data_IF_862845203270
#
_entry.id   IF_862845203270
#
_cell.length_a   1.000
_cell.length_b   1.000
_cell.length_c   1.000
_cell.angle_alpha   90.00
_cell.angle_beta   90.00
_cell.angle_gamma   90.00
#
_symmetry.space_group_name_H-M   'P 1'
#
loop_
_entity.id
_entity.type
_entity.pdbx_description
1 polymer ?
#
# COMPACT_ATOMS: atom_id res chain seq x y z
N UNK A 1 -7.66 -27.56 -3.13
CA UNK A 1 -8.93 -26.34 -3.64
C UNK A 1 -8.36 -25.86 -4.64
N UNK A 2 -9.06 -25.32 -5.49
CA UNK A 2 -8.71 -24.65 -6.58
C UNK A 2 -7.75 -23.27 -6.12
N UNK A 3 -6.75 -23.17 -6.69
CA UNK A 3 -5.58 -21.75 -6.23
C UNK A 3 -6.30 -20.81 -6.03
N UNK A 4 -7.38 -20.52 -7.17
CA UNK A 4 -7.91 -18.78 -7.13
C UNK A 4 -9.16 -18.81 -5.85
N UNK A 5 -9.77 -20.12 -5.35
CA UNK A 5 -10.54 -20.05 -4.39
C UNK A 5 -9.97 -20.08 -3.09
N UNK A 6 -8.81 -20.48 -2.67
CA UNK A 6 -7.68 -20.09 -1.76
C UNK A 6 -7.20 -18.59 -1.71
N UNK A 7 -7.24 -18.21 -2.53
CA UNK A 7 -7.26 -16.47 -2.82
C UNK A 7 -8.14 -15.79 -2.73
N UNK A 8 -9.25 -16.09 -2.77
CA UNK A 8 -10.62 -15.55 -2.61
C UNK A 8 -10.93 -16.00 -1.11
N UNK A 9 -10.68 -16.70 -0.57
CA UNK A 9 -10.57 -16.72 1.00
C UNK A 9 -9.70 -16.53 1.66
N UNK A 10 -8.73 -16.28 1.42
CA UNK A 10 -6.94 -15.64 1.77
C UNK A 10 -8.02 -14.19 1.99
N UNK A 11 -8.56 -13.52 0.95
CA UNK A 11 -8.67 -11.82 0.98
C UNK A 11 -10.22 -11.70 2.01
N UNK A 12 -11.66 -12.54 1.28
CA UNK A 12 -12.15 -12.37 2.52
C UNK A 12 -11.62 -12.82 4.19
N UNK A 13 -10.52 -13.52 4.32
CA UNK A 13 -10.39 -13.60 5.82
C UNK A 13 -9.44 -12.29 6.05
N UNK A 14 -8.53 -11.57 5.63
CA UNK A 14 -7.42 -10.61 5.18
C UNK A 14 -8.64 -9.13 5.44
N UNK A 15 -9.67 -9.46 4.61
CA UNK A 15 -10.29 -8.07 4.81
C UNK A 15 -11.49 -8.05 5.77
N UNK A 16 -12.52 -8.92 6.11
CA UNK A 16 -13.40 -9.17 6.80
C UNK A 16 -14.24 -8.90 5.78
N UNK A 17 -14.54 -9.19 4.62
CA UNK A 17 -15.42 -8.45 3.32
C UNK A 17 -15.72 -10.12 2.73
N UNK A 18 -17.12 -9.98 3.20
CA UNK A 18 -17.22 -11.34 2.46
C UNK A 18 -18.14 -11.53 1.19
N UNK A 19 -18.15 -10.46 0.22
CA UNK A 19 -18.41 -10.40 -1.51
C UNK A 19 -17.39 -10.28 -1.92
N UNK A 20 -16.42 -10.76 -1.45
CA UNK A 20 -15.16 -11.18 -2.70
C UNK A 20 -15.82 -11.91 -3.67
N UNK A 21 -15.15 -11.76 -5.47
CA UNK A 21 -15.55 -12.76 -6.16
C UNK A 21 -14.00 -12.53 -6.76
N UNK A 22 -13.55 -12.98 -8.09
CA UNK A 22 -12.66 -13.33 -8.66
C UNK A 22 -12.10 -12.19 -9.62
N UNK A 23 -12.84 -11.10 -10.00
CA UNK A 23 -12.86 -10.08 -10.77
C UNK A 23 -12.83 -8.57 -9.83
N UNK A 24 -13.06 -8.78 -7.86
CA UNK A 24 -13.44 -7.94 -7.17
C UNK A 24 -11.75 -7.14 -7.12
N UNK A 25 -11.59 -5.93 -7.15
CA UNK A 25 -10.97 -5.34 -7.31
C UNK A 25 -10.54 -4.97 -4.93
N UNK A 26 -9.24 -5.79 -5.23
CA UNK A 26 -9.41 -6.01 -3.44
C UNK A 26 -8.46 -4.07 -2.72
N UNK A 27 -8.27 -3.32 -3.89
CA UNK A 27 -8.26 -1.87 -3.22
C UNK A 27 -9.61 -1.31 -2.92
N UNK A 28 -9.99 -1.16 -4.05
CA UNK A 28 -11.36 -0.08 -4.17
C UNK A 28 -12.89 -1.00 -3.89
N UNK A 29 -13.07 -1.80 -4.42
CA UNK A 29 -13.90 -2.17 -4.19
C UNK A 29 -14.59 -3.29 -2.56
N UNK A 30 -12.86 -3.87 -2.25
CA UNK A 30 -13.04 -5.02 -1.13
C UNK A 30 -12.50 -4.00 0.19
N UNK A 31 -11.80 -2.99 -0.66
CA UNK A 31 -11.22 -1.41 0.81
C UNK A 31 -10.12 -1.87 1.81
N UNK A 32 -9.11 -2.91 1.15
CA UNK A 32 -7.77 -2.97 1.72
C UNK A 32 -7.19 -1.99 0.77
N UNK A 33 -6.46 -1.43 2.13
CA UNK A 33 -5.73 -0.14 1.45
C UNK A 33 -4.85 -0.19 2.42
N UNK A 34 -3.32 1.19 1.97
CA UNK A 34 -2.42 1.34 2.84
C UNK A 34 -1.60 -0.25 3.31
N UNK A 35 -1.57 -0.46 4.69
CA UNK A 35 -1.14 -1.48 5.33
C UNK A 35 -1.80 -2.98 5.03
N UNK A 36 -2.79 -3.01 5.50
CA UNK A 36 -3.53 -4.04 4.95
C UNK A 36 -3.57 -4.74 3.45
N UNK A 37 -3.19 -3.52 2.45
CA UNK A 37 -2.89 -3.91 1.00
C UNK A 37 -1.76 -5.02 0.87
N UNK A 38 -0.76 -3.92 1.70
CA UNK A 38 0.99 -4.50 1.20
C UNK A 38 1.05 -5.70 2.18
N UNK A 39 0.48 -6.18 3.50
CA UNK A 39 0.19 -7.34 4.03
C UNK A 39 -0.27 -8.32 3.08
N UNK A 40 -1.27 -8.26 2.48
CA UNK A 40 -1.73 -9.35 2.01
C UNK A 40 -0.76 -9.75 0.91
N UNK A 41 -0.33 -8.72 0.09
CA UNK A 41 0.45 -9.25 -1.22
C UNK A 41 2.04 -9.61 -0.40
N UNK A 42 2.02 -9.37 0.47
CA UNK A 42 3.57 -10.06 1.39
C UNK A 42 3.30 -11.65 1.46
N UNK A 43 1.97 -11.84 2.17
CA UNK A 43 1.50 -13.43 2.63
C UNK A 43 1.51 -13.83 1.36
N UNK A 44 0.37 -13.39 0.63
CA UNK A 44 0.28 -14.05 -0.75
C UNK A 44 1.64 -14.95 -1.48
N UNK A 45 2.54 -13.39 -1.59
CA UNK A 45 4.15 -13.84 -2.67
C UNK A 45 4.74 -14.78 -1.52
N UNK A 46 4.90 -14.78 -0.20
CA UNK A 46 5.23 -15.19 0.41
C UNK A 46 4.73 -16.93 0.62
N UNK A 47 3.54 -17.27 0.51
CA UNK A 47 2.69 -18.41 0.43
C UNK A 47 3.09 -19.07 -1.33
N UNK A 48 2.88 -18.41 -1.48
CA UNK A 48 2.76 -18.71 -3.39
C UNK A 48 4.55 -18.82 -3.71
N UNK A 49 5.25 -18.27 -3.36
CA UNK A 49 6.68 -18.46 -3.57
C UNK A 49 6.46 -17.48 -5.06
N UNK A 50 6.69 -16.43 -4.96
CA UNK A 50 6.00 -15.25 -6.34
C UNK A 50 7.76 -14.87 -6.21
N UNK A 51 8.12 -14.33 -6.98
CA UNK A 51 9.33 -13.61 -7.58
C UNK A 51 8.58 -12.59 -7.66
N UNK A 52 8.64 -11.53 -6.77
CA UNK A 52 8.57 -10.04 -6.68
C UNK A 52 9.74 -8.89 -7.19
N UNK A 53 10.63 -9.19 -7.77
CA UNK A 53 11.68 -8.74 -8.58
C UNK A 53 10.81 -7.51 -9.36
N UNK A 54 9.91 -7.48 -10.72
CA UNK A 54 9.31 -6.65 -11.00
C UNK A 54 8.05 -5.62 -10.20
N UNK A 55 7.41 -6.15 -9.51
CA UNK A 55 6.24 -5.55 -8.60
C UNK A 55 6.76 -3.92 -7.66
N UNK A 56 5.80 -3.15 -8.66
CA UNK A 56 5.78 -1.98 -8.27
C UNK A 56 4.52 -1.35 -7.61
N UNK A 57 4.52 -1.05 -5.93
CA UNK A 57 3.52 -1.44 -5.19
C UNK A 57 2.74 -0.06 -5.62
N UNK A 58 2.92 0.79 -6.12
CA UNK A 58 2.49 2.26 -6.14
C UNK A 58 1.12 2.49 -7.52
N UNK A 59 1.66 1.39 -7.99
CA UNK A 59 0.62 1.08 -9.25
C UNK A 59 -0.74 0.32 -8.80
N UNK A 60 -0.70 0.10 -7.47
CA UNK A 60 -1.62 -1.29 -6.75
C UNK A 60 -2.14 -0.44 -5.81
N UNK A 61 -1.77 0.38 -4.96
CA UNK A 61 -1.99 0.53 -3.74
C UNK A 61 -1.48 2.15 -3.52
N UNK A 62 -2.03 2.49 -2.27
CA UNK A 62 -1.54 4.43 -1.39
C UNK A 62 -0.53 3.93 -0.44
N UNK A 63 0.31 4.63 -0.20
CA UNK A 63 1.28 4.59 1.19
C UNK A 63 0.30 4.98 2.96
N UNK A 64 0.52 4.23 3.63
CA UNK A 64 0.28 4.25 5.15
C UNK A 64 0.43 5.23 5.54
N UNK A 65 0.20 6.07 6.40
CA UNK A 65 0.26 7.53 7.58
C UNK A 65 0.13 8.89 6.42
N UNK A 66 0.49 9.90 7.63
CA UNK A 66 -0.02 10.73 7.23
C UNK A 66 1.05 11.63 6.38
N UNK A 67 1.00 12.00 5.05
CA UNK A 67 1.68 12.54 3.84
C UNK A 67 1.05 14.18 3.84
N UNK A 68 1.73 15.34 4.52
CA UNK A 68 1.68 16.73 4.45
C UNK A 68 2.86 17.19 3.25
N UNK A 69 3.55 16.67 3.08
CA UNK A 69 4.64 16.84 1.79
C UNK A 69 4.19 16.22 0.55
N UNK A 70 2.93 15.51 0.53
CA UNK A 70 1.80 14.77 -0.46
C UNK A 70 1.39 16.34 -1.12
N UNK A 71 0.93 17.15 -0.21
CA UNK A 71 0.39 19.08 -1.00
C UNK A 71 1.26 19.67 -1.46
N UNK A 72 2.57 18.98 -1.70
CA UNK A 72 3.78 19.80 -2.03
C UNK A 72 3.82 18.86 -3.18
N UNK A 73 4.28 18.04 -3.63
CA UNK A 73 4.84 17.00 -3.40
C UNK A 73 4.25 15.80 -4.10
N UNK A 74 3.61 15.79 -5.39
CA UNK A 74 2.51 13.78 -5.13
C UNK A 74 3.63 12.88 -4.88
N UNK A 75 3.13 12.11 -4.22
CA UNK A 75 3.98 10.69 -4.06
C UNK A 75 3.10 9.73 -4.87
N UNK A 76 4.32 8.77 -5.30
CA UNK A 76 4.59 7.96 -6.68
C UNK A 76 2.78 7.32 -6.62
N UNK A 77 1.93 6.97 -6.19
CA UNK A 77 0.67 6.15 -6.61
C UNK A 77 -0.05 7.48 -7.18
N UNK A 78 -0.11 8.50 -6.60
CA UNK A 78 -0.44 9.55 -7.77
C UNK A 78 -0.27 10.11 -8.54
N UNK A 79 1.00 9.86 -9.00
CA UNK A 79 1.29 10.04 -10.13
C UNK A 79 1.28 9.33 -11.30
N UNK A 80 0.58 8.30 -11.24
CA UNK A 80 0.60 7.09 -12.33
C UNK A 80 -1.13 6.83 -12.37
N UNK A 81 -1.56 5.92 -13.01
CA UNK A 81 -2.99 5.24 -12.96
C UNK A 81 -2.72 4.10 -12.56
N UNK A 82 -3.45 3.82 -11.28
CA UNK A 82 -3.66 2.56 -10.79
C UNK A 82 -4.35 1.51 -11.46
N UNK A 83 -3.21 0.20 -10.98
CA UNK A 83 -3.88 -0.90 -11.76
C UNK A 83 -4.41 -1.67 -10.67
N UNK A 84 -5.39 -2.05 -10.78
CA UNK A 84 -6.63 -3.13 -10.04
C UNK A 84 -5.50 -4.59 -9.75
N UNK A 85 -5.87 -5.20 -8.50
CA UNK A 85 -5.51 -6.11 -8.29
C UNK A 85 -6.67 -7.00 -8.04
N UNK A 86 -6.93 -8.10 -8.46
CA UNK A 86 -8.09 -9.28 -8.35
C UNK A 86 -7.60 -10.25 -8.06
N UNK A 87 -8.32 -11.17 -7.35
CA UNK A 87 -8.28 -12.79 -7.25
C UNK A 87 -8.27 -13.26 -8.26
N UNK A 88 -8.54 -13.62 -9.67
CA UNK A 88 -8.04 -14.24 -10.97
C UNK A 88 -6.51 -13.90 -10.89
N UNK A 89 -6.32 -12.70 -11.41
CA UNK A 89 -4.85 -12.07 -11.39
C UNK A 89 -3.61 -13.06 -10.53
N UNK A 90 -4.30 -13.06 -9.44
CA UNK A 90 -3.01 -13.36 -7.99
C UNK A 90 -3.01 -15.10 -8.51
N UNK A 91 -4.17 -15.74 -9.05
CA UNK A 91 -4.09 -16.87 -9.23
C UNK A 91 -3.22 -17.52 -10.43
N UNK A 92 -3.50 -16.50 -11.76
CA UNK A 92 -2.48 -16.48 -12.62
C UNK A 92 -0.80 -16.40 -12.19
N UNK A 93 -0.70 -15.56 -11.65
CA UNK A 93 0.64 -14.66 -11.30
C UNK A 93 1.00 -15.98 -10.33
N UNK A 94 0.12 -16.75 -9.64
CA UNK A 94 0.36 -17.97 -8.28
C UNK A 94 0.85 -18.83 -9.14
N UNK A 95 0.10 -19.32 -10.71
CA UNK A 95 0.88 -20.43 -11.04
C UNK A 95 2.13 -20.40 -11.76
N UNK A 96 2.66 -18.89 -12.62
CA UNK A 96 3.77 -18.65 -13.42
C UNK A 96 5.17 -18.34 -12.07
N UNK A 97 4.41 -18.06 -11.05
CA UNK A 97 5.41 -17.62 -9.85
C UNK A 97 6.45 -17.06 -9.88
N UNK A 98 5.63 -15.35 -10.44
CA UNK A 98 6.60 -14.33 -10.93
C UNK A 98 5.41 -13.31 -10.86
N UNK A 99 5.45 -11.80 -10.59
CA UNK A 99 4.84 -10.97 -10.72
C UNK A 99 4.97 -10.76 -12.39
N UNK A 100 4.32 -10.71 -12.96
CA UNK A 100 4.30 -10.26 -14.50
C UNK A 100 3.12 -9.24 -15.02
N UNK A 101 2.72 -8.20 -14.02
CA UNK A 101 2.32 -7.21 -14.58
C UNK A 101 3.10 -6.09 -15.60
N UNK A 102 2.52 -5.75 -16.66
CA UNK A 102 3.19 -5.23 -17.69
C UNK A 102 3.13 -3.73 -17.20
N UNK A 103 3.52 -2.62 -16.52
CA UNK A 103 3.74 -1.89 -16.42
C UNK A 103 3.77 -0.67 -17.52
N UNK A 104 2.62 0.66 -17.75
CA UNK A 104 2.98 1.77 -18.23
C UNK A 104 4.18 2.27 -18.27
N UNK A 105 5.00 2.61 -19.26
CA UNK A 105 6.23 4.12 -18.76
C UNK A 105 5.81 4.87 -17.86
N UNK A 106 6.65 5.03 -17.17
CA UNK A 106 6.76 5.93 -15.88
C UNK A 106 7.73 6.54 -15.23
N UNK A 107 7.62 7.52 -14.93
CA UNK A 107 8.90 8.45 -14.22
C UNK A 107 8.49 8.96 -13.08
N UNK A 108 9.51 8.10 -12.14
CA UNK A 108 9.58 8.97 -10.54
C UNK A 108 10.43 9.98 -10.51
N UNK A 109 10.33 10.81 -9.74
CA UNK A 109 11.51 11.77 -9.40
C UNK A 109 12.74 11.17 -8.21
N UNK A 110 13.83 11.36 -8.76
CA UNK A 110 14.49 10.91 -8.17
C UNK A 110 14.57 10.99 -6.46
N UNK A 111 14.28 12.06 -6.21
CA UNK A 111 13.89 12.23 -4.61
C UNK A 111 12.91 12.75 -4.01
N UNK A 112 12.27 12.01 -2.97
CA UNK A 112 11.65 11.85 -2.57
C UNK A 112 10.87 13.22 -1.45
N UNK A 113 10.59 14.53 -2.12
CA UNK A 113 10.48 15.57 -1.39
C UNK A 113 9.35 15.85 -0.31
N UNK A 114 8.28 14.89 -0.52
CA UNK A 114 7.03 14.60 -0.27
C UNK A 114 7.70 14.51 1.57
N UNK A 115 8.57 12.70 1.54
CA UNK A 115 8.84 12.77 2.78
C UNK A 115 10.19 13.34 4.07
N UNK A 116 10.44 14.15 2.60
CA UNK A 116 11.12 15.14 3.81
C UNK A 116 10.18 15.95 4.95
N UNK A 117 9.32 16.71 3.79
CA UNK A 117 8.75 17.97 4.27
C UNK A 117 7.81 17.11 5.57
N UNK A 118 7.71 15.95 5.41
CA UNK A 118 6.79 14.98 6.74
C UNK A 118 7.81 14.80 7.80
N UNK A 119 8.85 14.57 7.65
CA UNK A 119 9.79 14.59 8.14
C UNK A 119 10.09 16.26 9.00
N UNK A 120 10.16 17.24 8.20
CA UNK A 120 10.24 18.47 8.97
C UNK A 120 9.02 18.77 9.72
N UNK A 121 8.03 18.54 9.55
CA UNK A 121 6.41 19.04 10.15
C UNK A 121 6.55 17.99 11.44
N UNK A 122 6.88 16.71 11.41
CA UNK A 122 6.78 15.63 11.89
C UNK A 122 7.55 16.24 13.36
N UNK A 123 9.11 16.54 13.02
CA UNK A 123 9.87 17.44 14.14
C UNK A 123 9.39 18.20 14.64
N UNK A 124 8.81 19.36 14.35
CA UNK A 124 8.49 20.73 14.69
C UNK A 124 6.80 19.92 15.32
N UNK A 125 6.09 19.48 15.18
CA UNK A 125 5.13 18.89 16.38
C UNK A 125 5.52 18.46 17.22
N UNK A 126 6.55 17.49 17.12
CA UNK A 126 7.04 17.11 18.31
C UNK A 126 7.57 17.73 19.89
N UNK A 127 8.42 19.08 18.93
CA UNK A 127 9.19 20.40 19.73
C UNK A 127 7.73 20.65 20.04
N UNK A 128 7.16 20.99 19.67
CA UNK A 128 5.83 21.81 19.99
C UNK A 128 4.98 21.18 21.07
N UNK A 129 5.03 19.60 21.15
CA UNK A 129 4.48 19.08 22.11
C UNK A 129 5.52 18.82 23.43
N UNK A 130 6.58 19.26 23.21
CA UNK A 130 8.11 18.76 23.77
C UNK A 130 7.57 20.20 25.14
N UNK A 131 7.58 21.47 24.27
CA UNK A 131 7.12 22.60 25.02
C UNK A 131 6.54 22.67 25.79
N UNK A 132 5.20 22.47 25.43
CA UNK A 132 3.38 22.50 26.34
C UNK A 132 3.87 21.85 27.05
N UNK A 133 4.20 20.26 27.17
CA UNK A 133 4.61 19.47 28.23
C UNK A 133 5.29 20.13 29.27
N UNK A 134 7.00 20.23 28.99
CA UNK A 134 7.69 21.07 29.90
C UNK A 134 6.90 22.44 30.77
N UNK A 135 6.29 23.27 29.78
CA UNK A 135 5.84 24.57 30.36
C UNK A 135 4.23 23.87 31.21
N UNK A 136 4.10 22.88 31.10
CA UNK A 136 3.20 22.72 31.74
C UNK A 136 3.26 21.81 33.09
N UNK A 137 4.37 22.01 33.41
CA UNK A 137 5.40 21.04 34.30
C UNK A 137 6.05 21.89 35.37
N UNK A 138 6.21 23.62 34.71
CA UNK A 138 6.88 24.58 35.47
C UNK A 138 5.54 25.52 36.09
N UNK A 139 4.76 25.47 35.55
CA UNK A 139 3.61 26.15 35.73
C UNK A 139 2.27 25.75 37.23
N UNK A 140 3.08 24.17 37.20
CA UNK A 140 2.23 23.32 38.08
C UNK A 140 2.88 23.32 39.63
#
# INVERSE_FOLDING_TARGET
MDTKNEIIELVKQRSGYSKVNAESDIFHEVGMVGDDFHELIEEYAEKYQINMDDYLWYFHADEEGQNFGGLFFKPPYDRVERIPITPNMLAEIAVIKKWNINYPEHTLPKYRYDLLINAIFGTIGIGIAIFFIVRSMLDG
#
